data_IF_411855633164
#
_entry.id   IF_411855633164
#
_cell.length_a   1.000
_cell.length_b   1.000
_cell.length_c   1.000
_cell.angle_alpha   90.00
_cell.angle_beta   90.00
_cell.angle_gamma   90.00
#
_symmetry.space_group_name_H-M   'P 1'
#
loop_
_entity.id
_entity.type
_entity.pdbx_description
1 polymer ?
#
# COMPACT_ATOMS: atom_id res chain seq x y z
N UNK A 1 32.25 33.15 -55.94
CA UNK A 1 31.32 33.40 -55.28
C UNK A 1 30.71 32.33 -54.59
N UNK A 2 30.56 32.87 -53.09
CA UNK A 2 30.42 31.83 -51.86
C UNK A 2 29.41 30.66 -52.17
N UNK A 3 29.40 29.72 -51.46
CA UNK A 3 27.96 28.95 -51.32
C UNK A 3 27.72 28.89 -50.35
N UNK A 4 26.77 29.50 -49.61
CA UNK A 4 26.38 29.17 -48.17
C UNK A 4 25.16 27.84 -48.18
N UNK A 5 25.31 27.32 -47.79
CA UNK A 5 24.94 26.30 -47.33
C UNK A 5 24.03 26.52 -46.22
N UNK A 6 22.59 26.69 -46.25
CA UNK A 6 21.54 26.60 -45.59
C UNK A 6 21.39 25.20 -44.91
N UNK A 7 21.90 25.03 -43.44
CA UNK A 7 21.17 23.72 -42.72
C UNK A 7 20.12 24.16 -42.14
N UNK A 8 19.06 23.27 -42.61
CA UNK A 8 18.05 23.43 -41.87
C UNK A 8 17.79 22.48 -40.23
N UNK A 9 18.00 23.29 -39.42
CA UNK A 9 18.02 22.50 -38.02
C UNK A 9 16.47 22.01 -38.05
N UNK A 10 16.10 21.23 -38.09
CA UNK A 10 15.06 20.29 -37.40
C UNK A 10 15.00 20.07 -35.97
N UNK A 11 13.94 21.13 -35.61
CA UNK A 11 13.76 21.16 -34.05
C UNK A 11 13.19 19.83 -33.29
N UNK A 12 13.47 18.77 -33.29
CA UNK A 12 12.61 17.73 -33.23
C UNK A 12 12.13 17.93 -31.80
N UNK A 13 10.74 18.35 -31.58
CA UNK A 13 10.09 18.39 -30.19
C UNK A 13 9.95 17.00 -29.46
N UNK A 14 11.32 16.46 -28.89
CA UNK A 14 10.52 15.80 -27.78
C UNK A 14 9.71 15.99 -27.10
N UNK A 15 7.94 16.03 -27.37
CA UNK A 15 7.05 15.39 -26.40
C UNK A 15 7.92 14.39 -25.32
N UNK A 16 8.21 14.22 -24.44
CA UNK A 16 8.07 13.37 -23.33
C UNK A 16 6.89 13.36 -22.94
N UNK A 17 5.74 12.39 -23.47
CA UNK A 17 4.93 12.12 -22.62
C UNK A 17 5.05 11.23 -21.39
N UNK A 18 5.00 11.54 -20.34
CA UNK A 18 4.69 10.74 -18.86
C UNK A 18 4.00 9.79 -19.76
N UNK A 19 4.37 8.59 -19.87
CA UNK A 19 3.37 7.20 -20.25
C UNK A 19 2.66 6.77 -18.81
N UNK A 20 1.15 6.99 -18.95
CA UNK A 20 0.20 6.54 -18.48
C UNK A 20 -0.11 4.67 -18.57
N UNK A 21 -0.14 3.82 -18.05
CA UNK A 21 -0.07 2.47 -17.90
C UNK A 21 -1.93 2.64 -17.58
N UNK A 22 -2.78 2.13 -18.59
CA UNK A 22 -3.88 1.46 -18.40
C UNK A 22 -3.79 -0.03 -17.75
N UNK A 23 -4.16 -0.44 -16.55
CA UNK A 23 -4.00 -1.76 -16.39
C UNK A 23 -5.64 -1.97 -15.82
N UNK A 24 -5.96 -2.89 -16.49
CA UNK A 24 -7.31 -3.77 -16.30
C UNK A 24 -6.99 -5.08 -15.52
N UNK A 25 -7.45 -5.94 -14.28
CA UNK A 25 -7.08 -6.84 -13.83
C UNK A 25 -8.54 -7.57 -13.71
N UNK A 26 -8.25 -8.85 -12.85
CA UNK A 26 -9.25 -9.64 -12.14
C UNK A 26 -9.40 -10.41 -11.54
N UNK A 27 -10.31 -10.39 -10.28
CA UNK A 27 -10.43 -11.18 -8.93
C UNK A 27 -11.41 -12.45 -9.22
N UNK A 28 -12.05 -12.65 -10.53
CA UNK A 28 -12.64 -13.45 -11.27
C UNK A 28 -13.97 -13.05 -10.28
N UNK A 29 -14.82 -14.26 -11.17
CA UNK A 29 -16.18 -14.01 -11.03
C UNK A 29 -16.72 -14.74 -8.89
N UNK A 30 -17.66 -13.53 -8.70
CA UNK A 30 -17.61 -13.90 -6.83
C UNK A 30 -16.29 -13.63 -6.33
N UNK A 31 -15.42 -12.45 -6.60
CA UNK A 31 -13.97 -12.84 -5.99
C UNK A 31 -13.29 -13.94 -5.39
N UNK A 32 -13.75 -14.65 -6.79
CA UNK A 32 -12.93 -16.25 -6.20
C UNK A 32 -11.30 -15.96 -6.16
N UNK A 33 -10.48 -15.03 -6.05
CA UNK A 33 -9.43 -14.78 -6.15
C UNK A 33 -9.18 -13.65 -5.41
N UNK A 34 -7.90 -12.82 -4.22
CA UNK A 34 -7.54 -12.61 -4.50
C UNK A 34 -6.05 -12.30 -5.15
N UNK A 35 -6.17 -10.67 -5.69
CA UNK A 35 -5.28 -10.59 -6.61
C UNK A 35 -3.74 -9.52 -5.82
N UNK A 36 -2.99 -9.64 -6.09
CA UNK A 36 -1.85 -9.07 -4.99
C UNK A 36 -0.92 -8.30 -6.29
N UNK A 37 -1.01 -7.03 -7.03
CA UNK A 37 0.20 -6.14 -7.76
C UNK A 37 1.16 -5.76 -7.42
N UNK A 38 2.13 -5.46 -8.04
CA UNK A 38 2.95 -4.62 -7.95
C UNK A 38 2.99 -3.73 -9.11
N UNK A 39 3.73 -2.07 -8.72
CA UNK A 39 3.17 -0.95 -9.65
C UNK A 39 4.67 -0.86 -10.26
N UNK A 40 5.70 -1.33 -9.83
CA UNK A 40 7.37 -1.28 -10.01
C UNK A 40 7.46 -1.58 -11.60
N UNK A 41 6.79 -3.12 -12.03
CA UNK A 41 6.47 -3.88 -13.23
C UNK A 41 5.18 -4.24 -13.60
N UNK A 42 4.19 -3.89 -13.23
CA UNK A 42 3.18 -4.29 -13.29
C UNK A 42 2.43 -5.77 -13.31
N UNK A 43 3.46 -6.52 -12.45
CA UNK A 43 2.97 -7.64 -12.50
C UNK A 43 2.18 -8.36 -11.36
N UNK A 44 1.34 -9.21 -11.69
CA UNK A 44 0.00 -9.75 -10.59
C UNK A 44 0.29 -11.11 -9.82
N UNK A 45 0.13 -11.04 -8.94
CA UNK A 45 -0.03 -12.59 -8.07
C UNK A 45 -1.85 -13.38 -7.72
N UNK A 46 -2.03 -14.30 -7.80
CA UNK A 46 -3.79 -14.61 -7.47
C UNK A 46 -3.40 -16.03 -6.94
N UNK A 47 -4.21 -15.55 -5.86
CA UNK A 47 -4.45 -16.82 -4.93
C UNK A 47 -5.84 -17.05 -4.50
N UNK A 48 -6.14 -18.09 -4.26
CA UNK A 48 -7.89 -18.23 -4.59
C UNK A 48 -8.44 -18.22 -3.10
N UNK A 49 -9.27 -16.96 -2.99
CA UNK A 49 -9.92 -16.29 -1.93
C UNK A 49 -9.78 -17.48 -0.47
N UNK A 50 -10.65 -18.45 -1.14
CA UNK A 50 -11.25 -19.31 0.27
C UNK A 50 -10.17 -20.57 0.54
N UNK A 51 -8.99 -19.93 0.30
CA UNK A 51 -7.90 -20.86 0.57
C UNK A 51 -7.42 -21.13 2.04
N UNK A 52 -7.37 -20.04 2.73
CA UNK A 52 -7.03 -20.26 3.82
C UNK A 52 -8.12 -19.47 4.84
N UNK A 53 -7.94 -20.26 6.21
CA UNK A 53 -8.77 -19.49 7.81
C UNK A 53 -8.20 -18.76 8.33
N UNK A 54 -6.61 -18.92 8.88
CA UNK A 54 -6.15 -18.09 9.77
C UNK A 54 -4.78 -17.51 8.99
N UNK A 55 -4.72 -16.53 9.43
CA UNK A 55 -3.16 -16.15 8.99
C UNK A 55 -2.40 -15.44 10.21
N UNK A 56 -1.29 -16.18 10.64
CA UNK A 56 -0.32 -15.82 11.77
C UNK A 56 0.97 -15.11 11.07
N UNK A 57 1.13 -14.01 12.01
CA UNK A 57 2.57 -13.07 11.74
C UNK A 57 3.52 -13.63 11.93
N UNK A 58 4.73 -13.70 11.17
CA UNK A 58 5.94 -14.42 11.54
C UNK A 58 6.89 -13.37 10.77
N UNK A 59 7.09 -12.19 10.87
CA UNK A 59 8.18 -11.37 10.83
C UNK A 59 9.50 -11.57 11.22
N UNK A 60 8.66 -11.53 12.37
CA UNK A 60 9.96 -11.66 13.39
C UNK A 60 8.89 -12.25 15.01
N UNK A 61 10.22 -12.96 15.88
CA UNK A 61 10.02 -13.65 17.15
C UNK A 61 9.25 -12.60 17.89
N UNK A 62 9.28 -11.22 17.92
CA UNK A 62 8.90 -10.57 18.99
C UNK A 62 7.35 -9.63 17.87
N UNK A 63 7.04 -10.02 16.84
CA UNK A 63 5.50 -9.35 15.98
C UNK A 63 5.11 -10.60 16.66
N UNK A 64 3.94 -10.65 17.52
CA UNK A 64 2.79 -11.45 17.44
C UNK A 64 1.19 -11.16 16.61
N UNK A 65 1.03 -11.49 15.76
CA UNK A 65 -0.27 -11.23 15.53
C UNK A 65 -0.73 -12.55 14.92
N UNK A 66 -2.57 -12.25 14.47
CA UNK A 66 -3.24 -13.20 14.15
C UNK A 66 -4.73 -13.04 13.60
N UNK A 67 -4.92 -13.10 12.29
CA UNK A 67 -5.98 -12.62 11.44
C UNK A 67 -6.92 -13.36 11.00
N UNK A 68 -7.82 -13.91 10.86
CA UNK A 68 -8.96 -14.23 10.24
C UNK A 68 -8.81 -14.04 8.59
N UNK A 69 -10.02 -15.14 8.06
CA UNK A 69 -10.28 -14.94 6.53
C UNK A 69 -11.64 -13.96 6.97
N UNK A 70 -11.86 -12.39 7.10
CA UNK A 70 -13.17 -12.27 6.76
C UNK A 70 -13.60 -11.99 5.79
N UNK A 71 -12.89 -11.79 4.75
CA UNK A 71 -13.29 -11.41 3.28
C UNK A 71 -14.29 -13.33 2.73
N UNK A 72 -14.01 -14.16 3.78
CA UNK A 72 -14.78 -15.30 2.79
C UNK A 72 -16.15 -15.21 3.97
N UNK A 73 -16.16 -14.77 5.28
CA UNK A 73 -17.50 -14.34 6.08
C UNK A 73 -17.46 -15.10 7.58
N UNK A 74 -16.14 -15.30 7.57
CA UNK A 74 -15.76 -15.78 9.15
C UNK A 74 -15.86 -14.66 10.02
N UNK A 75 -16.74 -14.56 11.46
CA UNK A 75 -17.11 -13.92 12.37
C UNK A 75 -15.89 -15.01 13.24
N UNK A 76 -15.41 -14.26 14.04
CA UNK A 76 -14.67 -14.77 15.40
C UNK A 76 -15.58 -13.89 16.77
N UNK A 77 -15.67 -14.68 17.31
CA UNK A 77 -15.99 -14.55 18.61
C UNK A 77 -15.27 -15.13 19.63
N UNK A 78 -14.97 -14.01 20.90
CA UNK A 78 -14.10 -14.62 22.22
C UNK A 78 -15.65 -15.28 23.14
N UNK A 79 -15.42 -16.76 23.26
CA UNK A 79 -16.69 -17.38 24.12
C UNK A 79 -15.82 -17.60 25.38
N UNK A 80 -14.74 -17.84 26.23
CA UNK A 80 -14.13 -17.85 27.01
C UNK A 80 -12.62 -17.38 27.59
N UNK A 81 -12.67 -17.04 28.85
CA UNK A 81 -11.48 -15.98 29.23
C UNK A 81 -10.30 -17.27 30.01
N UNK A 82 -10.52 -18.19 30.00
CA UNK A 82 -9.41 -19.45 30.21
C UNK A 82 -9.93 -20.67 29.72
N UNK A 83 -8.68 -20.89 29.37
CA UNK A 83 -8.23 -22.01 28.54
C UNK A 83 -8.88 -23.34 28.90
N UNK A 84 -8.99 -23.32 30.14
CA UNK A 84 -9.59 -24.63 30.85
C UNK A 84 -11.06 -24.95 30.30
N UNK A 85 -12.09 -23.34 30.24
CA UNK A 85 -13.24 -23.38 29.81
C UNK A 85 -13.26 -24.03 27.67
N UNK A 86 -12.27 -24.79 27.03
CA UNK A 86 -12.52 -25.03 26.13
C UNK A 86 -13.01 -25.88 25.64
N UNK A 87 -13.53 -27.04 27.02
CA UNK A 87 -14.61 -27.94 26.66
C UNK A 87 -16.01 -27.93 27.01
N UNK A 88 -16.24 -26.68 27.63
CA UNK A 88 -17.68 -26.51 27.97
C UNK A 88 -18.10 -25.37 26.99
N UNK A 89 -17.64 -24.96 25.70
CA UNK A 89 -18.62 -24.16 25.05
C UNK A 89 -19.36 -24.69 24.32
N UNK A 90 -20.42 -24.03 24.34
CA UNK A 90 -21.77 -24.61 23.82
C UNK A 90 -22.32 -23.72 23.03
N UNK A 91 -22.32 -24.00 20.85
CA UNK A 91 -22.85 -23.28 20.31
C UNK A 91 -24.19 -22.36 20.47
N UNK A 92 -25.04 -23.05 21.55
CA UNK A 92 -26.21 -22.22 21.72
C UNK A 92 -26.23 -21.16 22.24
N UNK A 93 -24.71 -20.93 22.85
CA UNK A 93 -24.88 -19.33 23.42
C UNK A 93 -24.02 -18.68 22.44
N UNK A 94 -24.61 -18.45 21.32
CA UNK A 94 -23.70 -17.64 20.47
C UNK A 94 -24.28 -15.91 20.36
N UNK A 95 -25.15 -15.99 21.22
CA UNK A 95 -25.93 -14.26 21.56
C UNK A 95 -25.13 -13.74 22.37
N UNK A 96 -24.54 -14.39 23.39
CA UNK A 96 -24.00 -13.98 24.75
C UNK A 96 -22.28 -13.68 24.04
N UNK A 97 -21.96 -14.42 23.28
CA UNK A 97 -20.37 -14.04 22.66
C UNK A 97 -20.40 -13.02 22.26
N UNK A 98 -18.74 -12.40 22.55
CA UNK A 98 -18.59 -10.43 22.25
C UNK A 98 -17.85 -11.30 20.62
N UNK A 99 -18.07 -10.36 19.78
CA UNK A 99 -17.56 -10.54 18.28
C UNK A 99 -16.10 -9.75 18.30
N UNK A 100 -15.62 -10.21 17.61
CA UNK A 100 -14.20 -9.47 17.31
C UNK A 100 -13.76 -9.61 15.83
N UNK A 101 -13.01 -8.27 14.86
CA UNK A 101 -12.81 -7.87 14.08
C UNK A 101 -11.27 -7.69 13.88
N UNK A 102 -11.02 -8.34 12.49
CA UNK A 102 -9.66 -7.78 12.10
C UNK A 102 -9.88 -6.13 11.91
N UNK A 103 -8.41 -5.39 12.50
CA UNK A 103 -8.51 -4.16 12.26
C UNK A 103 -8.07 -4.27 10.57
N UNK A 104 -8.84 -2.67 9.99
CA UNK A 104 -8.81 -2.75 8.41
C UNK A 104 -7.80 -1.87 8.46
N UNK A 105 -7.07 -0.89 9.47
CA UNK A 105 -6.07 -0.35 9.36
C UNK A 105 -3.88 -0.73 9.50
N UNK A 106 -4.49 -1.84 10.52
CA UNK A 106 -3.26 -2.10 10.86
C UNK A 106 -3.04 -3.93 10.89
N UNK A 107 -2.26 -3.93 9.89
CA UNK A 107 -2.04 -5.82 9.39
C UNK A 107 -1.82 -6.20 10.53
N UNK A 108 -1.23 -5.81 11.64
CA UNK A 108 -0.54 -6.77 12.68
C UNK A 108 -2.07 -7.17 14.19
N UNK A 109 -2.66 -6.19 13.73
CA UNK A 109 -4.04 -6.00 14.86
C UNK A 109 -5.14 -7.03 14.49
N UNK A 110 -5.11 -8.46 14.05
CA UNK A 110 -5.93 -9.41 14.13
C UNK A 110 -6.91 -9.23 14.67
N UNK A 111 -8.32 -9.83 14.66
CA UNK A 111 -9.51 -10.31 15.31
C UNK A 111 -8.74 -11.04 16.62
N UNK A 112 -8.06 -11.87 16.73
CA UNK A 112 -8.14 -12.20 17.68
C UNK A 112 -7.13 -11.47 18.76
N UNK A 113 -6.37 -10.81 18.26
CA UNK A 113 -5.64 -9.12 19.11
C UNK A 113 -6.83 -8.64 19.86
N UNK A 114 -8.00 -8.83 19.47
CA UNK A 114 -8.80 -7.87 20.53
C UNK A 114 -9.55 -8.78 20.96
N UNK A 115 -9.31 -9.71 21.85
CA UNK A 115 -9.48 -10.69 22.93
C UNK A 115 -8.52 -9.78 24.13
N UNK A 116 -9.84 -10.57 25.29
CA UNK A 116 -9.94 -10.02 26.71
C UNK A 116 -8.52 -9.79 27.45
N UNK A 117 -7.69 -10.66 27.09
CA UNK A 117 -6.54 -11.10 27.10
C UNK A 117 -5.25 -9.86 26.79
N UNK A 118 -4.18 -9.48 27.56
CA UNK A 118 -3.02 -8.77 27.29
C UNK A 118 -2.42 -8.50 26.54
N UNK A 119 -2.27 -9.79 25.75
CA UNK A 119 -1.68 -10.43 23.46
C UNK A 119 -2.84 -10.30 23.11
N UNK A 120 -3.93 -10.10 23.39
CA UNK A 120 -5.06 -10.33 22.38
C UNK A 120 -5.72 -11.71 22.97
N UNK A 121 -4.85 -12.84 22.99
CA UNK A 121 -5.53 -14.04 22.93
C UNK A 121 -5.00 -14.93 24.26
N UNK A 122 -3.61 -14.29 25.01
CA UNK A 122 -3.05 -14.89 25.92
C UNK A 122 -2.44 -14.25 26.72
N UNK A 123 -1.28 -14.67 27.31
CA UNK A 123 -0.69 -14.04 28.64
C UNK A 123 0.96 -14.10 28.34
N UNK A 124 1.76 -13.10 28.47
CA UNK A 124 3.40 -13.62 28.62
C UNK A 124 3.76 -14.06 30.33
N UNK A 125 4.49 -14.97 29.92
CA UNK A 125 5.05 -16.18 30.90
C UNK A 125 6.48 -15.77 31.22
N UNK A 126 6.69 -14.51 32.23
CA UNK A 126 8.49 -14.08 31.97
C UNK A 126 9.04 -15.27 32.50
N UNK A 127 9.01 -16.48 33.21
CA UNK A 127 9.87 -17.39 33.06
C UNK A 127 9.78 -18.48 32.17
N UNK A 128 9.43 -18.87 31.00
CA UNK A 128 9.22 -18.92 30.11
C UNK A 128 9.90 -18.68 28.61
N UNK A 129 9.52 -17.11 29.25
CA UNK A 129 9.58 -16.22 27.71
C UNK A 129 8.85 -16.34 26.86
N UNK A 130 7.00 -17.36 27.34
CA UNK A 130 6.23 -17.59 25.96
C UNK A 130 4.87 -16.55 26.17
N UNK A 131 4.42 -16.43 25.15
CA UNK A 131 2.40 -15.68 25.46
C UNK A 131 1.78 -17.36 25.54
N UNK A 132 1.45 -17.60 26.50
CA UNK A 132 0.43 -18.78 27.11
C UNK A 132 -1.01 -18.60 27.06
N UNK A 133 -1.52 -19.30 25.86
CA UNK A 133 -2.78 -18.77 25.12
C UNK A 133 -4.28 -19.32 26.52
N UNK A 134 -5.09 -18.22 26.57
CA UNK A 134 -6.28 -18.18 28.10
C UNK A 134 -7.06 -17.66 27.13
N UNK A 135 -7.45 -16.95 25.83
CA UNK A 135 -8.76 -16.79 25.48
C UNK A 135 -9.57 -17.86 24.46
N UNK A 136 -10.72 -18.61 24.40
CA UNK A 136 -11.06 -19.62 23.79
C UNK A 136 -12.34 -18.74 22.60
N UNK A 137 -11.89 -18.75 21.83
CA UNK A 137 -12.40 -18.33 20.37
C UNK A 137 -13.22 -19.46 19.56
N UNK A 138 -14.66 -18.63 19.14
CA UNK A 138 -15.54 -19.71 17.99
C UNK A 138 -15.31 -18.96 16.56
N UNK A 139 -14.98 -19.54 16.12
CA UNK A 139 -15.31 -19.35 14.15
C UNK A 139 -16.34 -19.50 13.96
N UNK A 140 -17.39 -18.60 13.66
CA UNK A 140 -18.55 -18.94 12.60
C UNK A 140 -18.60 -18.84 10.98
N UNK A 141 -18.61 -19.91 10.31
CA UNK A 141 -18.41 -19.68 8.43
C UNK A 141 -19.53 -19.16 7.97
N UNK A 142 -19.69 -19.00 6.95
CA UNK A 142 -20.79 -17.82 5.88
C UNK A 142 -21.57 -19.08 5.72
N UNK A 143 -21.55 -20.25 5.86
CA UNK A 143 -22.37 -21.59 5.57
C UNK A 143 -22.88 -22.15 6.75
N UNK A 144 -22.76 -21.28 8.03
CA UNK A 144 -23.21 -21.71 9.82
C UNK A 144 -22.68 -22.57 10.14
N UNK A 145 -21.42 -23.48 9.75
CA UNK A 145 -20.49 -24.03 11.00
C UNK A 145 -19.48 -23.10 11.50
N UNK A 146 -19.40 -23.69 12.64
CA UNK A 146 -18.45 -23.45 13.59
C UNK A 146 -17.20 -24.14 14.33
N UNK A 147 -15.80 -23.88 13.97
CA UNK A 147 -14.77 -23.85 14.52
C UNK A 147 -14.46 -23.42 16.11
N UNK A 148 -14.24 -24.22 17.19
CA UNK A 148 -13.42 -23.38 18.36
C UNK A 148 -11.91 -23.49 17.97
N UNK A 149 -11.53 -22.59 18.42
CA UNK A 149 -10.04 -22.08 18.49
C UNK A 149 -9.85 -21.59 19.79
N UNK A 150 -8.10 -22.82 19.62
CA UNK A 150 -7.19 -21.54 20.94
C UNK A 150 -6.15 -21.52 20.54
N UNK A 151 -5.31 -20.49 20.35
CA UNK A 151 -3.84 -20.42 20.55
C UNK A 151 -2.94 -20.86 21.50
N UNK A 152 -2.40 -21.88 21.88
CA UNK A 152 -2.59 -22.24 23.09
C UNK A 152 -0.87 -21.56 23.40
N UNK A 153 -0.11 -21.73 22.78
CA UNK A 153 1.57 -21.32 22.89
C UNK A 153 2.10 -20.22 21.31
N UNK A 154 3.01 -19.60 22.01
CA UNK A 154 4.06 -18.60 20.79
C UNK A 154 5.50 -19.11 21.51
N UNK A 155 5.64 -19.11 20.68
CA UNK A 155 7.68 -19.17 21.27
C UNK A 155 8.37 -19.61 19.77
N UNK A 156 8.09 -18.72 19.25
CA UNK A 156 9.42 -18.91 17.44
C UNK A 156 8.08 -19.62 16.73
N UNK A 157 6.99 -19.87 17.23
CA UNK A 157 6.11 -20.55 16.57
C UNK A 157 4.79 -20.65 17.21
N UNK A 158 3.28 -20.87 16.56
CA UNK A 158 2.41 -21.20 16.70
C UNK A 158 1.83 -22.46 17.39
N UNK A 159 1.64 -22.54 18.37
CA UNK A 159 1.10 -23.64 18.60
C UNK A 159 -0.78 -23.82 18.79
N UNK A 160 -1.71 -24.08 18.46
CA UNK A 160 -3.07 -23.96 18.34
C UNK A 160 -3.98 -25.31 18.44
N UNK A 161 -5.16 -25.80 19.54
CA UNK A 161 -5.98 -26.68 19.10
C UNK A 161 -7.39 -25.61 18.57
N UNK A 162 -7.77 -26.58 17.72
CA UNK A 162 -9.31 -26.61 17.28
C UNK A 162 -10.26 -27.77 16.59
N UNK A 163 -11.51 -27.45 16.92
CA UNK A 163 -12.22 -28.48 16.79
C UNK A 163 -13.78 -28.07 15.98
N UNK A 164 -14.17 -28.74 15.39
CA UNK A 164 -15.45 -28.32 14.45
C UNK A 164 -16.83 -29.09 14.82
N UNK A 165 -17.62 -28.24 14.79
CA UNK A 165 -18.76 -28.51 15.56
C UNK A 165 -19.95 -29.57 14.14
N UNK A 166 -20.25 -30.78 14.40
CA UNK A 166 -21.18 -31.28 14.09
C UNK A 166 -22.89 -31.49 13.68
N UNK A 167 -23.25 -30.27 14.70
CA UNK A 167 -24.57 -30.32 14.95
C UNK A 167 -24.96 -30.48 16.26
N UNK A 168 -24.36 -31.48 17.16
CA UNK A 168 -24.71 -32.01 18.40
C UNK A 168 -23.25 -31.77 19.00
N UNK A 169 -22.03 -32.32 18.66
CA UNK A 169 -20.93 -32.10 19.68
C UNK A 169 -19.65 -31.11 18.80
N UNK A 170 -18.38 -30.71 19.85
CA UNK A 170 -17.28 -30.71 19.24
C UNK A 170 -16.56 -31.81 18.81
N UNK A 171 -15.70 -31.93 17.17
CA UNK A 171 -15.34 -33.10 17.04
C UNK A 171 -14.11 -33.08 16.08
N UNK A 172 -13.42 -34.01 16.02
CA UNK A 172 -12.08 -33.61 15.36
C UNK A 172 -10.83 -32.92 15.36
N UNK A 173 -10.84 -32.98 17.10
CA UNK A 173 -9.94 -31.92 17.59
C UNK A 173 -8.81 -32.28 17.80
N UNK A 174 -7.72 -31.57 17.58
CA UNK A 174 -6.37 -31.63 16.97
C UNK A 174 -5.57 -30.28 17.13
N UNK A 175 -4.45 -30.28 17.50
CA UNK A 175 -3.26 -29.31 17.82
C UNK A 175 -2.40 -29.67 16.62
N UNK A 176 -1.82 -28.14 16.35
CA UNK A 176 -1.67 -28.24 15.46
C UNK A 176 0.03 -27.19 15.92
N UNK A 177 1.27 -27.14 14.89
CA UNK A 177 1.99 -25.94 15.55
C UNK A 177 3.02 -25.91 13.85
N UNK A 178 2.50 -24.35 13.68
CA UNK A 178 2.99 -23.92 12.86
C UNK A 178 4.19 -22.77 12.91
N UNK A 179 5.86 -22.97 12.52
CA UNK A 179 6.70 -22.40 12.59
C UNK A 179 6.83 -21.12 11.71
N UNK A 180 7.33 -20.00 12.68
CA UNK A 180 7.65 -18.68 11.75
C UNK A 180 9.10 -18.97 10.80
N UNK A 181 10.09 -20.36 10.80
CA UNK A 181 10.98 -20.42 9.99
C UNK A 181 10.39 -20.95 8.32
N UNK A 182 9.36 -21.87 8.54
CA UNK A 182 9.10 -22.64 7.33
C UNK A 182 8.82 -21.60 6.05
N UNK A 183 8.48 -20.59 6.38
CA UNK A 183 8.20 -19.71 5.25
C UNK A 183 8.91 -18.67 4.98
N UNK A 184 9.92 -18.33 4.90
CA UNK A 184 10.79 -17.39 5.17
C UNK A 184 10.52 -15.98 3.96
N UNK A 185 9.29 -15.73 2.92
CA UNK A 185 9.42 -14.95 2.02
C UNK A 185 8.10 -13.88 2.33
N UNK A 186 7.17 -14.92 2.93
CA UNK A 186 5.79 -14.15 3.13
C UNK A 186 5.69 -13.52 4.50
N UNK A 187 4.62 -12.96 5.27
CA UNK A 187 4.53 -11.98 6.05
C UNK A 187 3.65 -12.80 6.83
N UNK A 188 2.92 -13.41 6.66
CA UNK A 188 1.99 -14.69 6.84
C UNK A 188 2.50 -15.82 6.97
N UNK A 189 1.92 -16.64 7.62
CA UNK A 189 1.84 -18.74 7.62
C UNK A 189 0.34 -18.93 7.51
N UNK A 190 -0.15 -19.02 6.39
CA UNK A 190 -1.49 -18.94 6.47
C UNK A 190 -1.74 -20.79 6.89
N UNK A 191 -2.97 -20.82 7.41
CA UNK A 191 -3.59 -22.36 7.75
C UNK A 191 -4.77 -22.65 6.99
N UNK A 192 -5.29 -23.78 6.55
CA UNK A 192 -6.80 -23.81 6.59
C UNK A 192 -7.37 -25.11 7.24
N UNK A 193 -8.26 -24.17 8.80
CA UNK A 193 -8.36 -25.30 9.38
C UNK A 193 -9.17 -26.33 9.05
N UNK A 194 -10.13 -26.32 8.11
CA UNK A 194 -10.75 -27.11 7.27
C UNK A 194 -10.22 -28.14 6.93
N UNK A 195 -9.52 -28.07 6.39
CA UNK A 195 -8.38 -29.17 5.61
C UNK A 195 -7.34 -29.69 6.64
N UNK A 196 -7.15 -28.83 7.41
CA UNK A 196 -6.12 -29.02 8.62
C UNK A 196 -4.81 -29.20 7.91
N UNK A 197 -4.55 -28.03 7.36
CA UNK A 197 -2.82 -27.86 6.50
C UNK A 197 -2.67 -26.29 6.54
N UNK A 198 -1.20 -26.53 6.22
CA UNK A 198 -0.88 -25.04 6.12
C UNK A 198 -1.14 -24.76 4.14
N UNK A 199 -1.31 -23.49 4.02
CA UNK A 199 -1.36 -23.58 2.56
C UNK A 199 -0.74 -21.90 2.51
N UNK A 200 -0.35 -21.89 1.06
CA UNK A 200 0.37 -20.38 0.24
C UNK A 200 -1.26 -19.35 -0.18
N UNK A 201 -1.06 -18.80 0.44
CA UNK A 201 -2.06 -17.24 -0.15
C UNK A 201 -1.30 -16.19 0.22
N UNK A 202 0.07 -16.06 0.08
CA UNK A 202 -0.05 -14.43 -0.57
C UNK A 202 1.75 -15.01 -1.35
N UNK A 203 2.32 -13.82 -1.99
CA UNK A 203 3.08 -13.46 -2.70
C UNK A 203 4.49 -13.32 -1.78
N UNK A 204 5.94 -13.28 -1.95
CA UNK A 204 6.85 -12.43 -1.10
C UNK A 204 6.78 -10.80 -0.53
N UNK A 205 6.81 -10.50 0.33
CA UNK A 205 6.32 -9.50 0.92
C UNK A 205 6.89 -8.23 -0.20
N UNK A 206 7.76 -8.26 -0.49
CA UNK A 206 8.35 -7.35 -1.78
C UNK A 206 8.00 -7.76 -3.19
N UNK A 207 6.93 -8.38 -3.14
CA UNK A 207 6.73 -8.56 -4.58
C UNK A 207 5.46 -8.01 -5.20
N UNK A 208 5.08 -7.09 -4.11
CA UNK A 208 3.53 -6.84 -4.22
C UNK A 208 3.38 -5.46 -3.32
N UNK A 209 2.58 -4.55 -3.85
CA UNK A 209 2.85 -2.97 -2.98
C UNK A 209 1.06 -2.89 -2.68
N UNK A 210 -0.04 -4.01 -3.48
CA UNK A 210 -1.35 -3.72 -2.76
C UNK A 210 -2.31 -4.94 -3.39
N UNK A 211 -2.92 -5.26 -2.23
CA UNK A 211 -3.89 -6.58 -2.63
C UNK A 211 -5.50 -5.84 -3.12
N UNK A 212 -6.09 -6.16 -3.77
CA UNK A 212 -7.73 -6.41 -3.98
C UNK A 212 -8.23 -7.62 -3.69
N UNK A 213 -8.92 -7.60 -2.44
CA UNK A 213 -9.82 -8.30 -1.72
C UNK A 213 -10.96 -7.93 -1.22
N UNK A 214 -11.89 -9.18 -0.87
CA UNK A 214 -12.96 -8.72 0.23
C UNK A 214 -12.36 -8.63 1.73
N UNK A 215 -12.89 -7.81 2.52
CA UNK A 215 -12.15 -7.70 3.43
C UNK A 215 -14.08 -6.41 4.28
N UNK A 216 -13.17 -6.98 5.89
CA UNK A 216 -14.56 -6.06 6.70
C UNK A 216 -14.05 -5.09 7.58
N UNK A 217 -15.36 -4.12 7.25
CA UNK A 217 -14.68 -2.67 7.91
C UNK A 217 -15.93 -2.00 8.36
N UNK A 218 -15.68 -1.10 9.44
CA UNK A 218 -16.57 -0.51 10.13
C UNK A 218 -17.46 0.70 9.26
N UNK A 219 -18.56 0.64 8.93
CA UNK A 219 -19.51 1.17 8.32
C UNK A 219 -20.09 2.41 8.83
N UNK A 220 -19.70 3.74 9.23
CA UNK A 220 -20.76 4.31 9.49
C UNK A 220 -21.43 5.44 8.81
N UNK A 221 -22.43 5.79 7.82
CA UNK A 221 -23.71 4.48 8.80
C UNK A 221 -23.88 3.76 7.82
N UNK A 222 -24.45 2.18 8.75
CA UNK A 222 -25.52 2.25 9.51
C UNK A 222 -24.86 1.88 10.64
N UNK A 223 -23.08 1.93 11.39
CA UNK A 223 -22.47 1.61 12.54
C UNK A 223 -22.48 0.18 12.91
N UNK A 224 -22.38 -0.41 11.75
CA UNK A 224 -21.74 -1.92 11.84
C UNK A 224 -20.57 -2.31 10.54
N UNK A 225 -20.17 -3.15 11.15
CA UNK A 225 -19.10 -4.31 10.59
C UNK A 225 -19.89 -5.06 9.26
N UNK A 226 -19.40 -4.62 7.81
CA UNK A 226 -19.94 -5.09 6.60
C UNK A 226 -18.27 -5.20 5.77
N UNK A 227 -18.89 -6.92 5.41
CA UNK A 227 -17.73 -7.19 4.02
C UNK A 227 -17.95 -6.08 2.74
N UNK A 228 -16.62 -5.50 2.37
CA UNK A 228 -16.30 -4.63 1.29
C UNK A 228 -15.50 -5.20 0.62
N UNK A 229 -15.26 -4.83 -0.51
CA UNK A 229 -14.51 -5.45 -1.70
C UNK A 229 -13.53 -3.63 -2.07
N UNK A 230 -12.32 -4.45 -1.79
CA UNK A 230 -11.17 -2.92 -2.02
C UNK A 230 -9.97 -3.19 -1.68
N UNK A 231 -9.29 -2.18 -2.02
CA UNK A 231 -7.65 -2.65 -1.89
C UNK A 231 -6.80 -2.04 -0.66
N UNK A 232 -6.20 -3.09 -0.05
CA UNK A 232 -4.99 -2.87 0.77
C UNK A 232 -4.14 -2.91 0.75
N UNK A 233 -3.44 -1.53 1.04
CA UNK A 233 -1.82 -1.60 0.57
C UNK A 233 -0.30 -2.41 1.58
N UNK A 234 0.95 -2.84 0.75
CA UNK A 234 1.22 -3.52 1.87
C UNK A 234 1.97 -2.72 2.96
N UNK A 235 2.59 -2.75 4.13
CA UNK A 235 3.09 -2.06 4.80
C UNK A 235 5.02 -1.63 4.44
N UNK A 236 5.41 -1.71 2.73
CA UNK A 236 6.47 -1.26 2.70
C UNK A 236 6.24 -0.39 1.64
N UNK A 237 4.67 0.07 1.46
CA UNK A 237 4.53 1.44 0.63
C UNK A 237 3.73 2.57 1.94
N UNK A 238 3.60 3.39 1.63
CA UNK A 238 2.86 4.41 2.40
C UNK A 238 2.31 5.09 1.00
N UNK A 239 0.86 5.83 1.73
CA UNK A 239 -0.35 5.88 0.73
C UNK A 239 -0.89 7.48 1.16
N UNK A 240 -1.31 8.41 -0.07
CA UNK A 240 -1.87 9.45 0.06
C UNK A 240 -2.63 9.68 -0.61
N UNK A 241 -4.10 10.09 -0.17
CA UNK A 241 -5.08 10.11 -0.81
C UNK A 241 -5.66 11.55 -1.45
N UNK A 242 -5.84 12.36 -2.42
CA UNK A 242 -6.46 13.25 -3.07
C UNK A 242 -6.93 13.47 -3.47
N UNK A 243 -8.15 14.13 -3.37
CA UNK A 243 -9.40 14.86 -4.53
C UNK A 243 -8.74 15.97 -5.88
N UNK A 244 -8.78 15.07 -6.99
CA UNK A 244 -8.38 15.94 -8.32
C UNK A 244 -9.45 15.94 -8.84
N UNK A 245 -9.74 17.33 -9.58
CA UNK A 245 -10.79 17.79 -10.36
C UNK A 245 -10.24 17.27 -11.72
N UNK A 246 -9.09 17.96 -11.86
CA UNK A 246 -8.09 17.86 -13.61
C UNK A 246 -6.85 18.42 -13.59
N UNK A 247 -6.39 18.87 -12.27
CA UNK A 247 -5.23 19.11 -12.27
C UNK A 247 -4.08 18.02 -10.80
N UNK A 248 -3.24 17.94 -11.62
CA UNK A 248 -2.27 16.18 -10.83
C UNK A 248 -1.68 17.49 -9.64
N UNK A 249 -1.87 17.49 -8.20
CA UNK A 249 -1.65 17.74 -6.95
C UNK A 249 0.26 17.45 -6.86
N UNK A 250 1.00 18.55 -6.47
CA UNK A 250 2.11 17.96 -6.09
C UNK A 250 2.42 16.93 -4.90
N UNK A 251 3.01 15.91 -5.18
CA UNK A 251 2.80 14.46 -4.31
C UNK A 251 3.85 14.76 -3.13
N UNK A 252 4.48 16.25 -3.26
CA UNK A 252 5.57 16.75 -1.84
C UNK A 252 4.21 17.08 -0.65
N UNK A 253 3.06 17.66 -1.26
CA UNK A 253 2.34 18.54 -0.70
C UNK A 253 0.92 17.47 -0.13
N UNK A 254 1.31 16.06 -0.17
CA UNK A 254 0.10 15.44 0.31
C UNK A 254 0.55 14.79 1.42
N UNK A 255 -0.51 14.11 2.38
CA UNK A 255 -0.41 13.52 3.79
C UNK A 255 -0.08 11.73 2.91
N UNK A 256 0.82 11.34 3.28
CA UNK A 256 1.06 9.82 3.35
C UNK A 256 0.76 8.79 4.58
N UNK A 257 0.14 8.41 4.25
CA UNK A 257 -0.23 7.34 5.77
C UNK A 257 0.20 6.33 5.39
N UNK A 258 0.06 5.63 6.62
CA UNK A 258 0.72 3.93 7.37
C UNK A 258 -0.51 3.32 6.70
N UNK A 259 -1.52 3.16 7.18
CA UNK A 259 -3.14 3.09 7.27
C UNK A 259 -3.13 2.10 5.71
N UNK A 260 -3.65 0.31 6.04
CA UNK A 260 -3.37 0.19 4.25
C UNK A 260 -4.79 0.18 4.35
N UNK A 261 -5.57 0.49 4.78
CA UNK A 261 -6.98 0.64 3.62
C UNK A 261 -6.71 1.82 3.45
N UNK A 262 -6.11 3.07 3.37
CA UNK A 262 -6.00 4.18 2.62
C UNK A 262 -6.46 4.56 1.46
N UNK A 263 -6.04 2.98 0.34
CA UNK A 263 -6.94 3.40 -0.92
C UNK A 263 -8.26 2.79 -0.55
N UNK A 264 -8.32 1.39 -0.05
CA UNK A 264 -10.02 0.98 0.78
C UNK A 264 -10.62 0.65 -0.38
N UNK A 265 -12.03 1.13 -0.24
CA UNK A 265 -13.56 0.66 -0.74
C UNK A 265 -13.85 1.58 -1.99
N UNK A 266 -14.08 3.24 -0.95
CA UNK A 266 -14.57 4.27 -1.18
C UNK A 266 -14.01 4.73 -2.69
N UNK A 267 -13.22 4.54 -3.59
CA UNK A 267 -13.21 4.97 -4.50
C UNK A 267 -13.95 4.65 -5.62
N UNK A 268 -15.28 3.69 -5.25
CA UNK A 268 -16.48 3.16 -5.84
C UNK A 268 -17.35 3.44 -5.01
N UNK A 269 -18.85 3.50 -5.11
CA UNK A 269 -19.92 3.20 -4.53
C UNK A 269 -21.24 2.33 -5.44
N UNK A 270 -21.91 1.60 -5.32
CA UNK A 270 -22.66 0.83 -5.63
C UNK A 270 -24.06 1.79 -5.92
N UNK A 271 -24.56 1.83 -6.64
CA UNK A 271 -25.86 2.77 -7.08
C UNK A 271 -26.95 1.99 -7.61
N UNK A 272 -27.06 0.77 -7.32
CA UNK A 272 -28.43 -0.07 -7.11
C UNK A 272 -28.10 -1.11 -8.92
N UNK A 273 -27.31 -0.40 -9.46
CA UNK A 273 -26.87 -1.77 -10.70
C UNK A 273 -25.74 -1.97 -11.28
N UNK A 274 -24.53 -1.40 -10.59
CA UNK A 274 -23.71 -1.68 -10.94
C UNK A 274 -22.84 -0.02 -9.68
N UNK A 275 -21.12 0.33 -10.31
CA UNK A 275 -20.46 0.66 -9.67
C UNK A 275 -20.68 2.06 -10.33
N UNK A 276 -20.26 3.50 -9.30
CA UNK A 276 -19.98 4.56 -9.86
C UNK A 276 -18.71 5.15 -9.38
N UNK A 277 -17.92 5.42 -10.17
CA UNK A 277 -16.28 5.63 -9.99
C UNK A 277 -15.80 7.61 -9.68
N UNK A 278 -15.24 7.05 -8.28
CA UNK A 278 -14.83 8.57 -7.79
C UNK A 278 -13.92 8.89 -8.56
N UNK A 279 -14.10 9.63 -9.59
CA UNK A 279 -13.39 10.37 -10.67
C UNK A 279 -12.33 11.32 -10.40
N UNK A 280 -12.48 11.94 -9.19
CA UNK A 280 -11.25 13.15 -8.41
C UNK A 280 -10.31 12.04 -7.91
N UNK A 281 -10.64 10.76 -6.85
CA UNK A 281 -10.13 10.43 -6.22
C UNK A 281 -8.72 9.80 -6.74
N UNK A 282 -7.25 10.38 -6.37
CA UNK A 282 -6.14 9.97 -6.98
C UNK A 282 -5.24 9.32 -5.22
N UNK A 283 -4.33 8.73 -6.11
CA UNK A 283 -3.64 7.86 -4.98
C UNK A 283 -2.24 8.43 -5.28
N UNK A 284 -1.35 8.55 -4.35
CA UNK A 284 0.06 8.66 -4.30
C UNK A 284 0.87 7.24 -3.38
N UNK A 285 1.40 6.54 -4.13
CA UNK A 285 2.03 5.13 -3.58
C UNK A 285 3.15 5.71 -3.23
N UNK A 286 3.69 5.72 -2.33
CA UNK A 286 5.60 5.94 -2.09
C UNK A 286 5.98 5.02 -1.44
N UNK A 287 6.98 4.68 -2.57
CA UNK A 287 8.29 3.48 -1.31
C UNK A 287 9.16 4.20 -0.53
N UNK A 288 10.13 3.84 0.14
CA UNK A 288 11.28 4.51 1.05
C UNK A 288 12.44 4.56 -0.11
N UNK A 289 12.52 4.27 -0.98
CA UNK A 289 13.55 5.28 -2.33
C UNK A 289 12.79 6.25 -2.91
N UNK A 290 11.87 7.03 -2.12
CA UNK A 290 11.32 7.84 -2.73
C UNK A 290 11.09 8.03 -4.41
N UNK A 291 10.35 6.88 -4.46
CA UNK A 291 9.97 6.57 -5.96
C UNK A 291 8.60 6.87 -5.54
N UNK A 292 7.46 7.54 -6.56
CA UNK A 292 6.07 7.72 -6.19
C UNK A 292 5.40 7.29 -7.59
N UNK A 293 4.10 6.54 -7.45
CA UNK A 293 3.16 6.66 -8.30
C UNK A 293 1.81 7.06 -7.70
N UNK A 294 1.33 7.82 -8.96
CA UNK A 294 -0.42 8.18 -8.75
C UNK A 294 -0.79 7.35 -9.57
N UNK A 295 -1.95 6.68 -8.71
CA UNK A 295 -2.73 5.75 -9.21
C UNK A 295 -4.28 6.39 -8.92
N UNK A 296 -5.37 5.75 -10.29
CA UNK A 296 -6.59 6.27 -9.92
C UNK A 296 -7.55 5.12 -10.34
N UNK A 297 -8.80 4.58 -10.31
CA UNK A 297 -9.57 4.01 -10.74
C UNK A 297 -10.29 4.66 -11.48
N UNK A 298 -11.08 3.42 -13.09
CA UNK A 298 -11.68 3.88 -13.87
C UNK A 298 -12.97 2.57 -14.37
N UNK A 299 -12.75 1.79 -13.64
CA UNK A 299 -13.89 0.88 -13.93
C UNK A 299 -13.74 0.12 -12.79
N UNK A 300 -15.18 -0.72 -12.57
CA UNK A 300 -15.15 -2.13 -11.75
C UNK A 300 -16.52 -2.92 -11.93
N UNK A 301 -16.21 -3.80 -12.41
CA UNK A 301 -17.53 -4.72 -12.87
C UNK A 301 -18.27 -5.39 -11.75
N UNK A 302 -17.88 -5.51 -10.59
CA UNK A 302 -18.57 -5.99 -9.36
C UNK A 302 -18.32 -7.84 -9.77
N UNK A 303 -18.87 -8.41 -8.47
CA UNK A 303 -18.88 -9.69 -8.51
C UNK A 303 -19.00 -10.60 -9.95
N UNK A 304 -19.88 -9.89 -10.87
CA UNK A 304 -20.16 -10.77 -11.75
C UNK A 304 -19.01 -11.17 -12.82
N UNK A 305 -17.84 -10.38 -12.70
CA UNK A 305 -16.66 -10.50 -13.46
C UNK A 305 -15.60 -10.63 -12.63
N UNK A 306 -15.53 -10.01 -11.43
CA UNK A 306 -14.24 -9.38 -10.87
C UNK A 306 -13.38 -8.38 -11.17
N UNK A 307 -14.00 -7.95 -12.54
CA UNK A 307 -12.96 -6.99 -13.50
C UNK A 307 -12.67 -5.59 -13.09
N UNK A 308 -11.86 -4.66 -12.78
CA UNK A 308 -11.33 -3.79 -12.34
C UNK A 308 -9.71 -2.75 -13.22
N UNK A 309 -10.59 -1.80 -13.36
CA UNK A 309 -9.14 -0.97 -14.68
C UNK A 309 -8.67 0.31 -13.47
N UNK A 310 -7.58 0.67 -13.31
CA UNK A 310 -7.08 1.63 -13.01
C UNK A 310 -5.58 2.24 -13.75
N UNK A 311 -5.80 3.43 -13.42
CA UNK A 311 -4.12 4.07 -14.38
C UNK A 311 -3.11 4.54 -13.60
N UNK A 312 -2.02 4.21 -13.78
CA UNK A 312 -1.15 4.49 -12.80
C UNK A 312 0.27 5.43 -13.77
N UNK A 313 1.02 5.90 -13.03
CA UNK A 313 1.97 6.79 -13.53
C UNK A 313 2.99 7.11 -12.31
N UNK A 314 4.18 7.19 -12.88
CA UNK A 314 5.28 7.40 -12.07
C UNK A 314 5.80 8.33 -12.18
N UNK A 315 5.26 9.68 -10.90
CA UNK A 315 5.90 10.67 -10.74
C UNK A 315 6.47 11.02 -10.07
N UNK A 316 7.99 10.38 -9.75
CA UNK A 316 9.12 10.64 -8.82
C UNK A 316 9.57 11.40 -9.23
N UNK A 317 9.77 12.16 -10.59
CA UNK A 317 10.27 13.19 -11.14
C UNK A 317 9.88 14.88 -10.78
N UNK A 318 8.46 14.71 -10.29
CA UNK A 318 7.70 15.77 -9.44
C UNK A 318 8.17 16.07 -8.25
N UNK A 319 8.72 14.92 -7.69
CA UNK A 319 9.39 15.21 -6.47
C UNK A 319 10.32 15.69 -6.26
N UNK A 320 11.49 16.04 -7.14
CA UNK A 320 11.84 17.32 -7.06
C UNK A 320 13.61 17.07 -7.04
N UNK A 321 14.13 16.18 -7.00
CA UNK A 321 15.29 15.64 -7.40
C UNK A 321 15.79 14.85 -8.20
N UNK A 322 16.24 15.05 -9.46
CA UNK A 322 16.64 14.19 -10.48
C UNK A 322 18.17 13.79 -10.49
N UNK A 323 19.26 12.71 -10.46
CA UNK A 323 20.12 12.58 -11.25
C UNK A 323 20.67 12.86 -12.47
N UNK A 324 21.33 13.98 -12.18
CA UNK A 324 22.37 15.00 -13.16
C UNK A 324 23.39 13.68 -13.60
N UNK A 325 23.96 13.58 -13.03
CA UNK A 325 24.80 12.63 -13.40
C UNK A 325 25.01 11.49 -11.98
N UNK A 326 25.47 10.47 -11.88
CA UNK A 326 26.22 9.56 -11.05
C UNK A 326 26.61 10.18 -9.23
N UNK A 327 27.14 11.49 -9.68
CA UNK A 327 27.91 12.53 -8.71
C UNK A 327 27.09 13.49 -8.59
N UNK A 328 25.57 14.13 -9.20
CA UNK A 328 25.09 14.87 -9.06
C UNK A 328 23.30 15.07 -9.33
N UNK A 329 23.06 15.67 -7.84
CA UNK A 329 21.66 15.25 -7.88
C UNK A 329 20.59 17.23 -8.26
N UNK A 330 19.72 17.09 -9.00
CA UNK A 330 19.37 18.25 -8.88
C UNK A 330 17.60 18.33 -8.75
N UNK A 331 16.99 19.18 -7.96
CA UNK A 331 15.90 19.65 -7.45
C UNK A 331 15.30 21.07 -7.52
N UNK A 332 13.93 21.10 -7.43
CA UNK A 332 13.57 22.53 -7.21
C UNK A 332 12.06 22.26 -6.91
N UNK A 333 11.77 23.08 -5.73
CA UNK A 333 10.60 23.61 -5.08
C UNK A 333 10.51 24.90 -4.42
N UNK A 334 8.75 24.94 -4.26
CA UNK A 334 7.52 24.54 -4.63
C UNK A 334 7.61 24.74 -6.33
N UNK A 335 6.81 24.02 -7.10
CA UNK A 335 6.35 23.66 -8.67
C UNK A 335 5.27 23.32 -8.46
N UNK A 336 3.94 23.88 -8.64
CA UNK A 336 3.86 25.42 -9.30
C UNK A 336 4.26 26.46 -8.32
N UNK A 337 5.19 27.76 -8.35
CA UNK A 337 5.50 28.82 -7.42
C UNK A 337 4.16 29.63 -7.24
N UNK A 338 4.22 29.85 -6.72
CA UNK A 338 2.48 31.23 -6.30
C UNK A 338 3.43 32.53 -6.07
N UNK A 339 4.55 32.63 -5.34
CA UNK A 339 5.01 34.28 -5.08
C UNK A 339 6.54 34.62 -5.91
N UNK A 340 6.52 33.51 -6.73
CA UNK A 340 7.79 33.84 -7.44
C UNK A 340 9.38 33.36 -6.69
N UNK A 341 8.71 32.59 -5.51
CA UNK A 341 10.29 32.07 -5.18
C UNK A 341 10.29 30.05 -5.31
N UNK A 342 11.51 30.17 -5.71
CA UNK A 342 11.42 28.69 -6.16
C UNK A 342 12.60 27.92 -5.44
N UNK A 343 12.84 27.62 -4.63
CA UNK A 343 14.14 26.81 -3.84
C UNK A 343 14.37 26.10 -5.42
N UNK A 344 15.95 25.92 -5.22
CA UNK A 344 17.12 25.27 -6.21
C UNK A 344 17.87 24.29 -5.29
N UNK A 345 17.35 23.35 -5.33
CA UNK A 345 18.51 21.77 -4.65
C UNK A 345 19.55 21.39 -5.83
N UNK A 346 20.51 21.29 -5.10
CA UNK A 346 21.56 20.35 -5.58
C UNK A 346 22.63 19.71 -4.54
N UNK A 347 23.17 18.32 -4.70
CA UNK A 347 23.84 17.46 -3.93
C UNK A 347 24.88 17.19 -4.88
N UNK A 348 26.18 17.91 -4.55
CA UNK A 348 27.42 17.38 -5.36
C UNK A 348 28.46 16.00 -4.38
N UNK A 349 27.88 14.78 -4.58
CA UNK A 349 28.51 13.32 -4.05
C UNK A 349 30.10 13.60 -3.93
N UNK A 350 30.74 14.46 -5.03
CA UNK A 350 32.04 14.29 -4.82
C UNK A 350 32.73 15.87 -5.10
N UNK A 351 34.03 16.17 -5.23
CA UNK A 351 34.09 17.51 -5.54
C UNK A 351 34.47 17.35 -7.34
N UNK A 352 33.41 18.32 -8.14
CA UNK A 352 33.34 18.61 -9.18
C UNK A 352 33.92 19.89 -9.45
N UNK A 353 35.70 19.29 -10.83
CA UNK A 353 35.93 20.68 -11.01
C UNK A 353 35.22 21.44 -12.29
N UNK A 354 34.46 21.15 -12.59
CA UNK A 354 33.25 22.02 -13.68
C UNK A 354 32.37 22.80 -12.94
N UNK A 355 31.68 23.86 -13.59
CA UNK A 355 31.11 24.94 -12.93
C UNK A 355 29.36 24.72 -13.09
N UNK A 356 29.37 24.70 -11.60
CA UNK A 356 27.61 24.65 -11.80
C UNK A 356 26.84 25.66 -12.06
N UNK A 357 25.79 25.77 -12.96
CA UNK A 357 25.09 26.35 -13.81
C UNK A 357 23.53 26.42 -13.55
N UNK A 358 22.75 27.29 -13.38
CA UNK A 358 21.11 27.10 -12.94
C UNK A 358 20.74 28.58 -14.25
N UNK A 359 19.92 27.99 -15.67
CA UNK A 359 19.74 29.63 -16.35
C UNK A 359 17.63 28.99 -16.50
N UNK A 360 17.32 29.87 -16.66
CA UNK A 360 15.90 29.62 -17.28
C UNK A 360 15.77 30.12 -18.17
N UNK A 361 14.75 29.40 -18.59
CA UNK A 361 14.35 29.76 -20.58
C UNK A 361 12.64 29.88 -20.50
N UNK A 362 12.39 30.46 -21.11
CA UNK A 362 11.07 31.08 -21.87
C UNK A 362 10.39 29.95 -22.75
N UNK A 363 9.31 29.71 -22.77
CA UNK A 363 9.05 28.51 -23.91
C UNK A 363 8.95 28.92 -25.48
N UNK A 364 9.72 30.29 -25.36
CA UNK A 364 9.99 30.15 -26.96
C UNK A 364 11.83 30.28 -26.98
N UNK A 365 12.22 29.77 -26.22
CA UNK A 365 14.19 29.67 -26.26
C UNK A 365 14.51 30.69 -25.74
N UNK A 366 13.81 32.09 -25.26
CA UNK A 366 14.27 33.20 -24.53
C UNK A 366 14.93 32.71 -23.04
N UNK A 367 16.29 33.01 -22.94
CA UNK A 367 16.77 32.66 -21.33
C UNK A 367 16.12 33.66 -21.04
N UNK A 368 15.59 33.59 -19.65
CA UNK A 368 15.12 34.88 -18.65
C UNK A 368 15.94 35.09 -17.38
N UNK A 369 16.74 33.87 -16.80
CA UNK A 369 17.17 34.07 -15.51
C UNK A 369 18.45 32.92 -16.09
N UNK A 370 19.96 33.17 -15.49
CA UNK A 370 21.55 32.91 -15.37
C UNK A 370 21.73 32.97 -14.92
N UNK A 371 21.98 32.03 -13.49
CA UNK A 371 22.98 32.20 -12.26
C UNK A 371 24.45 30.61 -12.42
N UNK A 372 25.28 31.46 -11.61
CA UNK A 372 26.36 30.02 -11.54
C UNK A 372 26.15 29.96 -10.11
N UNK A 373 26.46 28.76 -9.53
CA UNK A 373 25.98 27.46 -8.32
C UNK A 373 27.03 27.27 -7.83
N UNK A 374 27.37 27.04 -6.78
CA UNK A 374 28.56 26.59 -6.12
C UNK A 374 28.49 24.80 -6.65
N UNK A 375 30.17 24.56 -6.61
CA UNK A 375 30.87 22.99 -6.93
C UNK A 375 31.58 22.10 -6.08
N UNK A 376 31.50 22.92 -4.55
CA UNK A 376 31.96 22.27 -4.06
C UNK A 376 31.06 20.58 -3.53
N UNK A 377 31.85 20.12 -3.19
CA UNK A 377 30.69 19.32 -2.15
C UNK A 377 30.09 19.06 -1.47
N UNK A 378 28.88 18.53 -1.34
CA UNK A 378 27.42 18.80 -0.52
C UNK A 378 26.30 18.94 -1.22
N UNK A 379 25.82 19.62 0.24
CA UNK A 379 24.21 19.70 -0.28
C UNK A 379 23.90 20.84 0.03
N UNK A 380 23.29 22.01 -1.36
CA UNK A 380 23.15 23.03 -1.76
C UNK A 380 21.77 23.28 -1.70
N UNK A 381 21.46 24.59 -1.41
CA UNK A 381 19.86 24.72 -0.87
C UNK A 381 19.89 26.24 -1.47
N UNK A 382 19.40 26.77 -2.80
CA UNK A 382 19.53 28.31 -2.80
C UNK A 382 18.04 28.86 -3.35
N UNK A 383 17.43 29.33 -2.82
CA UNK A 383 16.39 30.47 -3.49
C UNK A 383 16.57 31.33 -3.89
N UNK A 384 15.72 30.75 -5.03
CA UNK A 384 15.67 32.45 -6.48
C UNK A 384 14.47 32.55 -6.85
N UNK A 385 14.46 33.88 -6.93
CA UNK A 385 13.35 34.92 -7.17
C UNK A 385 13.08 34.85 -8.57
N UNK A 386 12.15 34.15 -8.67
CA UNK A 386 11.56 34.67 -10.35
C UNK A 386 10.14 35.24 -10.34
N UNK A 387 10.08 36.53 -9.35
CA UNK A 387 8.51 37.16 -9.01
C UNK A 387 8.21 38.08 -10.30
N UNK A 388 9.94 37.96 -10.76
CA UNK A 388 9.50 39.30 -12.19
C UNK A 388 9.04 38.93 -13.58
N UNK A 389 8.83 37.23 -12.95
CA UNK A 389 8.84 36.89 -14.33
C UNK A 389 7.04 36.68 -14.29
N UNK A 390 6.28 36.71 -15.51
CA UNK A 390 4.90 36.32 -15.84
C UNK A 390 4.56 35.33 -15.53
N UNK A 391 3.59 35.12 -15.39
CA UNK A 391 2.91 33.61 -14.94
C UNK A 391 2.53 32.67 -16.15
N UNK A 392 2.78 31.36 -16.41
CA UNK A 392 4.02 30.33 -17.16
C UNK A 392 4.34 29.55 -17.17
N UNK A 393 4.75 28.64 -18.46
CA UNK A 393 5.64 27.46 -18.20
C UNK A 393 6.67 27.99 -18.58
N UNK A 394 7.87 27.76 -17.92
CA UNK A 394 9.43 27.41 -17.67
C UNK A 394 9.80 26.55 -18.16
N UNK A 395 11.14 26.39 -18.64
CA UNK A 395 12.07 25.56 -18.30
C UNK A 395 13.35 25.57 -17.65
N UNK A 396 13.67 25.13 -16.36
CA UNK A 396 14.71 25.28 -15.54
C UNK A 396 15.99 24.43 -15.93
N UNK A 397 17.46 24.67 -16.26
CA UNK A 397 18.53 23.66 -16.90
C UNK A 397 18.95 24.01 -15.76
N UNK A 398 19.49 22.97 -15.22
CA UNK A 398 20.91 22.84 -14.28
C UNK A 398 21.34 22.15 -15.00
N UNK A 399 23.10 22.62 -15.13
CA UNK A 399 24.24 22.39 -16.05
C UNK A 399 25.43 21.55 -15.02
N UNK A 400 25.93 21.01 -14.92
CA UNK A 400 27.06 20.17 -14.08
C UNK A 400 27.81 20.08 -14.94
N UNK A 401 29.29 20.67 -15.36
CA UNK A 401 30.11 20.02 -16.94
C UNK A 401 29.08 20.46 -18.10
N UNK A 402 30.01 18.96 -18.23
CA UNK A 402 29.06 18.63 -19.65
C UNK A 402 27.46 17.81 -19.79
N UNK A 403 26.94 17.72 -18.38
CA UNK A 403 25.86 17.28 -18.44
C UNK A 403 24.71 18.34 -17.59
N UNK A 404 23.86 17.93 -18.40
CA UNK A 404 22.41 18.90 -18.15
C UNK A 404 21.32 18.32 -18.24
N UNK A 405 20.78 19.00 -16.96
CA UNK A 405 19.35 18.43 -16.71
C UNK A 405 18.35 19.49 -17.00
N UNK A 406 16.78 19.20 -17.67
CA UNK A 406 16.18 20.40 -17.65
C UNK A 406 14.61 20.11 -16.83
N UNK A 407 14.13 20.98 -15.93
CA UNK A 407 12.98 20.28 -15.13
C UNK A 407 12.07 21.20 -15.45
N UNK A 408 10.58 21.52 -16.02
CA UNK A 408 9.71 22.37 -16.55
C UNK A 408 9.21 23.03 -14.82
N UNK A 409 9.34 24.32 -14.61
CA UNK A 409 8.90 25.52 -14.11
C UNK A 409 7.33 26.41 -14.25
N UNK A 410 6.50 25.87 -13.44
CA UNK A 410 5.04 26.59 -13.21
C UNK A 410 5.11 27.99 -12.62
N UNK A 411 4.97 29.04 -13.05
CA UNK A 411 4.88 30.54 -12.27
C UNK A 411 3.19 30.56 -12.19
N UNK A 412 2.57 30.82 -10.91
CA UNK A 412 1.11 31.04 -10.85
C UNK A 412 0.66 33.12 -10.77
#
# INVERSE_FOLDING_TARGET
MKKILLSVIALATVLVATAQDTVTVSMGANYENELYFKLSNLSENTYVAANWDIAFLRENAQSIGIRVNDGKGIQVFETANTAADFNSIDVTDEASWTPLYNDDTNWDNGAFMQGSATYGWGEYNPASHHVEGTIVFVLKYADGSYVKFINEDYFGAYTFKFATWDGAAWVNETTQTVNNSTNPDTRYNYFSLRNNEPVVAEPAIDTWDFVFRKYTTFLNPPGQYYPVTGVLHNPNVTVAQSDEDDTAIDPNNVEYLEEMNTIGYDWKNFNGSGYDIANNQKYYVKYDNETVYRLYFTEFEGSSTGNLTFVTEDVSSVLGIENVTEQVSFGMYPNPSVDGQVNIIFENIANISEKNSVAIYAMNGTKVYDKEVTNSNGFFNKTIDVSTLQSGVYLVSFTSGTSKISKKLIIK
#
